data_IF_625594757650
#
_entry.id   IF_625594757650
#
_cell.length_a   1.000
_cell.length_b   1.000
_cell.length_c   1.000
_cell.angle_alpha   90.00
_cell.angle_beta   90.00
_cell.angle_gamma   90.00
#
_symmetry.space_group_name_H-M   'P 1'
#
loop_
_entity.id
_entity.type
_entity.pdbx_description
1 polymer ?
#
# COMPACT_ATOMS: atom_id res chain seq x y z
N UNK A 1 -4.83 12.20 43.43
CA UNK A 1 -4.46 11.58 42.80
C UNK A 1 -5.24 11.39 41.62
N UNK A 2 -4.65 11.71 40.20
CA UNK A 2 -5.17 11.86 39.10
C UNK A 2 -4.86 10.44 38.31
N UNK A 3 -5.60 9.44 38.28
CA UNK A 3 -5.41 8.40 37.03
C UNK A 3 -5.51 8.83 35.73
N UNK A 4 -4.16 9.54 34.80
CA UNK A 4 -4.09 9.31 33.45
C UNK A 4 -4.99 8.23 32.47
N UNK A 5 -5.47 8.62 31.59
CA UNK A 5 -5.76 7.37 30.70
C UNK A 5 -4.59 6.37 29.96
N UNK A 6 -4.31 5.43 30.88
CA UNK A 6 -3.44 4.51 29.15
C UNK A 6 -3.53 4.58 28.38
N UNK A 7 -2.55 4.74 27.49
CA UNK A 7 -2.80 5.15 26.33
C UNK A 7 -2.45 3.22 25.61
N UNK A 8 -3.69 3.12 25.46
CA UNK A 8 -4.11 1.59 24.61
C UNK A 8 -3.02 1.83 23.28
N UNK A 9 -2.97 2.12 22.21
CA UNK A 9 -2.27 1.97 21.27
C UNK A 9 -0.78 1.03 21.45
N UNK A 10 -1.23 0.01 21.12
CA UNK A 10 0.03 -1.09 21.51
C UNK A 10 1.25 -0.73 20.11
N UNK A 11 2.58 -0.35 21.05
CA UNK A 11 3.71 -0.27 20.28
C UNK A 11 3.43 -0.49 18.77
N UNK A 12 4.09 -0.02 17.92
CA UNK A 12 4.77 -0.37 16.53
C UNK A 12 5.41 -1.70 16.12
N UNK A 13 6.46 -2.09 17.36
CA UNK A 13 6.61 -3.17 17.15
C UNK A 13 6.18 -4.45 17.60
N UNK A 14 4.97 -4.39 18.31
CA UNK A 14 4.07 -5.36 18.51
C UNK A 14 2.93 -5.47 17.19
N UNK A 15 2.85 -4.78 16.49
CA UNK A 15 1.90 -4.83 15.34
C UNK A 15 3.08 -5.47 14.14
N UNK A 16 2.52 -7.22 13.93
CA UNK A 16 3.04 -7.98 12.81
C UNK A 16 1.97 -6.92 11.32
N UNK A 17 2.49 -6.30 10.67
CA UNK A 17 2.07 -5.87 9.71
C UNK A 17 2.00 -7.06 8.56
N UNK A 18 0.59 -7.61 8.23
CA UNK A 18 1.03 -8.73 7.39
C UNK A 18 1.50 -8.67 5.79
N UNK A 19 2.18 -9.85 5.46
CA UNK A 19 3.48 -9.46 4.69
C UNK A 19 2.87 -9.00 3.49
N UNK A 20 1.60 -9.00 3.01
CA UNK A 20 0.53 -9.18 1.89
C UNK A 20 1.00 -7.17 1.88
N UNK A 21 0.71 -6.53 2.93
CA UNK A 21 0.77 -5.05 3.08
C UNK A 21 1.99 -4.69 2.42
N UNK A 22 3.15 -5.74 2.95
CA UNK A 22 4.51 -4.84 2.82
C UNK A 22 5.16 -5.39 1.11
N UNK A 23 4.19 -5.70 0.38
CA UNK A 23 4.55 -6.42 -1.04
C UNK A 23 4.59 -4.96 -1.64
N UNK A 24 5.77 -5.11 -2.46
CA UNK A 24 5.93 -3.93 -3.19
C UNK A 24 5.02 -3.95 -4.58
N UNK A 25 4.29 -2.38 -5.06
CA UNK A 25 4.38 -2.77 -6.54
C UNK A 25 4.68 -3.24 -7.39
N UNK A 26 3.78 -3.93 -8.23
CA UNK A 26 4.72 -4.04 -9.63
C UNK A 26 5.40 -3.58 -10.08
N UNK A 27 6.82 -3.64 -10.48
CA UNK A 27 7.53 -2.89 -11.56
C UNK A 27 7.24 -2.39 -13.12
N UNK A 28 7.19 -1.15 -12.95
CA UNK A 28 6.44 -0.33 -14.19
C UNK A 28 7.89 -0.94 -15.79
N UNK A 29 6.98 -1.17 -16.51
CA UNK A 29 7.74 -1.46 -17.47
C UNK A 29 8.53 -0.25 -18.26
N UNK A 30 9.38 -0.88 -18.87
CA UNK A 30 10.31 0.30 -19.41
C UNK A 30 9.88 0.96 -20.45
N UNK A 31 10.10 2.23 -20.02
CA UNK A 31 9.38 3.24 -21.62
C UNK A 31 10.11 3.45 -22.28
N UNK A 32 9.90 2.43 -23.39
CA UNK A 32 10.39 2.72 -25.02
C UNK A 32 9.86 3.78 -26.13
N UNK A 33 11.10 5.33 -25.92
CA UNK A 33 11.12 5.89 -26.68
C UNK A 33 10.46 7.00 -26.02
N UNK A 34 10.87 8.33 -26.56
CA UNK A 34 10.75 9.53 -25.84
C UNK A 34 9.49 10.40 -26.62
N UNK A 35 8.86 9.97 -27.64
CA UNK A 35 7.85 10.35 -28.49
C UNK A 35 6.14 10.68 -27.27
N UNK A 36 5.02 11.81 -27.37
CA UNK A 36 4.10 11.22 -26.84
C UNK A 36 3.52 10.41 -27.37
N UNK A 37 3.52 9.74 -28.89
CA UNK A 37 3.01 8.21 -28.93
C UNK A 37 2.65 7.78 -27.99
N UNK A 38 4.57 7.20 -27.47
CA UNK A 38 4.82 6.37 -26.56
C UNK A 38 4.78 6.32 -25.15
N UNK A 39 4.91 7.84 -25.13
CA UNK A 39 4.87 8.10 -23.78
C UNK A 39 3.36 8.23 -23.23
N UNK A 40 2.49 8.47 -23.86
CA UNK A 40 0.82 8.52 -23.28
C UNK A 40 0.66 7.17 -22.81
N UNK A 41 0.42 5.83 -24.12
CA UNK A 41 -0.13 4.68 -23.74
C UNK A 41 0.59 4.39 -22.54
N UNK A 42 1.95 4.66 -22.46
CA UNK A 42 2.52 3.91 -20.99
C UNK A 42 2.72 4.41 -20.07
N UNK A 43 2.12 5.80 -20.01
CA UNK A 43 1.75 7.04 -18.85
C UNK A 43 0.42 6.17 -18.09
N UNK A 44 -0.71 6.40 -19.55
CA UNK A 44 -1.94 5.38 -19.13
C UNK A 44 -1.94 3.97 -18.45
N UNK A 45 -0.90 3.53 -19.19
CA UNK A 45 -1.03 1.87 -18.29
C UNK A 45 -0.50 1.87 -17.02
N UNK A 46 0.48 2.91 -16.59
CA UNK A 46 1.36 2.91 -15.24
C UNK A 46 -0.08 3.49 -14.17
N UNK A 47 -0.42 4.59 -14.80
CA UNK A 47 -1.56 5.03 -14.01
C UNK A 47 -2.81 4.08 -13.25
N UNK A 48 -2.57 2.92 -14.28
CA UNK A 48 -3.64 1.77 -13.84
C UNK A 48 -3.19 0.99 -13.36
N UNK A 49 -1.71 0.59 -13.19
CA UNK A 49 -1.14 -0.33 -12.21
C UNK A 49 -1.08 0.17 -10.89
N UNK A 50 -0.39 1.58 -10.71
CA UNK A 50 -0.48 2.01 -9.40
C UNK A 50 -1.96 2.09 -8.41
N UNK A 51 -3.19 2.61 -9.60
CA UNK A 51 -4.21 2.37 -8.84
C UNK A 51 -5.06 0.90 -8.47
N UNK A 52 -4.65 -0.47 -9.69
CA UNK A 52 -4.75 -1.42 -9.25
C UNK A 52 -4.07 -1.79 -7.26
N UNK A 53 -2.67 -1.84 -7.57
CA UNK A 53 -1.90 -1.86 -6.51
C UNK A 53 -2.52 -0.84 -5.27
N UNK A 54 -3.14 0.35 -5.54
CA UNK A 54 -3.49 1.09 -4.23
C UNK A 54 -4.90 0.45 -4.17
N UNK A 55 -5.44 -0.03 -4.79
CA UNK A 55 -6.97 -1.04 -3.98
C UNK A 55 -6.85 -2.08 -3.85
N UNK A 56 -5.44 -2.99 -3.98
CA UNK A 56 -5.33 -4.13 -3.37
C UNK A 56 -4.46 -4.32 -1.85
N UNK A 57 -4.33 -3.02 -1.66
CA UNK A 57 -3.47 -2.96 -0.52
C UNK A 57 -4.60 -2.18 0.38
N UNK A 58 -5.37 -1.42 -0.19
CA UNK A 58 -6.68 -0.78 0.63
C UNK A 58 -7.81 -1.80 0.75
N UNK A 59 -7.93 -3.10 0.19
CA UNK A 59 -8.88 -3.96 0.23
C UNK A 59 -7.96 -4.99 1.38
N UNK A 60 -6.74 -5.05 1.89
CA UNK A 60 -6.13 -5.92 2.47
C UNK A 60 -5.88 -4.92 3.81
N UNK A 61 -5.69 -3.54 3.98
CA UNK A 61 -5.96 -2.92 5.21
C UNK A 61 -7.42 -3.54 5.92
N UNK A 62 -8.47 -3.08 4.67
CA UNK A 62 -10.10 -2.85 5.14
C UNK A 62 -10.08 -4.61 5.64
N UNK A 63 -9.81 -5.46 5.12
CA UNK A 63 -10.35 -7.06 5.26
C UNK A 63 -9.24 -7.64 6.42
N UNK A 64 -8.08 -6.70 6.88
CA UNK A 64 -7.36 -7.26 7.86
C UNK A 64 -7.98 -7.17 9.55
N UNK A 65 -8.41 -8.06 9.85
CA UNK A 65 -8.92 -8.24 11.59
C UNK A 65 -7.86 -7.87 12.21
N UNK A 66 -7.69 -6.88 12.58
CA UNK A 66 -6.70 -6.34 13.63
C UNK A 66 -6.59 -7.71 14.75
N UNK A 67 -6.08 -8.44 15.21
CA UNK A 67 -5.96 -9.92 16.06
C UNK A 67 -5.00 -9.15 17.07
N UNK A 68 -5.33 -8.51 18.39
CA UNK A 68 -4.63 -8.06 19.43
C UNK A 68 -4.38 -9.67 20.11
N UNK A 69 -3.07 -9.79 20.66
CA UNK A 69 -2.18 -11.32 21.21
C UNK A 69 -3.24 -11.44 22.02
#
# INVERSE_FOLDING_TARGET
>A
MLTACANSTPPLTEIEVAADLLAPCERLAHLSGESGAAVLPWAVAAAGQYNRCRAKHKALAESGCFKPR
#
